data_IF_219545823277
#
_entry.id   IF_219545823277
#
_cell.length_a   1.000
_cell.length_b   1.000
_cell.length_c   1.000
_cell.angle_alpha   90.00
_cell.angle_beta   90.00
_cell.angle_gamma   90.00
#
_symmetry.space_group_name_H-M   'P 1'
#
loop_
_entity.id
_entity.type
_entity.pdbx_description
1 polymer ?
#
# COMPACT_ATOMS: atom_id res chain seq x y z
N UNK A 1 -92.00 -6.96 56.89
CA UNK A 1 -91.80 -6.94 58.36
C UNK A 1 -90.41 -6.76 58.15
N UNK A 2 -90.32 -5.62 58.93
CA UNK A 2 -88.93 -5.29 59.62
C UNK A 2 -87.51 -5.92 59.04
N UNK A 3 -86.70 -5.43 58.24
CA UNK A 3 -85.38 -4.53 58.67
C UNK A 3 -84.19 -5.36 59.31
N UNK A 4 -82.63 -4.92 58.93
CA UNK A 4 -81.59 -4.53 59.79
C UNK A 4 -80.83 -4.19 58.93
N UNK A 5 -80.15 -3.08 59.12
CA UNK A 5 -79.01 -2.98 58.28
C UNK A 5 -77.70 -3.18 59.51
N UNK A 6 -76.87 -3.69 58.46
CA UNK A 6 -75.46 -3.99 58.87
C UNK A 6 -74.38 -3.10 58.44
N UNK A 7 -74.10 -1.96 58.96
CA UNK A 7 -72.45 -1.25 58.93
C UNK A 7 -71.36 -1.57 59.02
N UNK A 8 -71.01 -1.85 58.14
CA UNK A 8 -69.67 -2.51 57.56
C UNK A 8 -68.75 -1.66 57.42
N UNK A 9 -67.62 -1.05 58.42
CA UNK A 9 -67.03 -0.13 58.43
C UNK A 9 -65.84 -0.30 57.23
N UNK A 10 -65.62 -0.72 55.78
CA UNK A 10 -64.39 -0.54 55.11
C UNK A 10 -63.12 0.32 55.35
N UNK A 11 -62.02 -0.34 56.17
CA UNK A 11 -60.86 0.71 56.39
C UNK A 11 -60.27 0.56 55.09
N UNK A 12 -60.08 1.80 54.79
CA UNK A 12 -58.98 2.01 53.20
C UNK A 12 -57.98 1.59 54.02
N UNK A 13 -57.05 0.71 53.66
CA UNK A 13 -55.40 0.28 53.38
C UNK A 13 -55.49 0.91 52.69
N UNK A 14 -53.92 2.58 53.06
CA UNK A 14 -53.46 3.20 51.94
C UNK A 14 -52.39 3.03 51.53
N UNK A 15 -52.43 2.75 49.79
CA UNK A 15 -51.24 2.35 49.34
C UNK A 15 -49.78 2.50 49.80
N UNK A 16 -48.35 1.66 50.20
CA UNK A 16 -47.44 2.23 50.87
C UNK A 16 -46.87 1.95 49.14
N UNK A 17 -46.04 2.98 49.21
CA UNK A 17 -45.59 4.39 47.81
C UNK A 17 -43.64 3.76 48.69
N UNK A 18 -43.38 2.75 48.00
CA UNK A 18 -42.31 1.88 47.93
C UNK A 18 -41.33 3.10 47.05
N UNK A 19 -41.20 4.20 47.18
CA UNK A 19 -39.88 5.17 46.67
C UNK A 19 -38.72 3.82 46.55
N UNK A 20 -38.36 3.41 45.49
CA UNK A 20 -37.23 2.60 44.77
C UNK A 20 -36.51 3.98 43.96
N UNK A 21 -35.90 4.45 44.50
CA UNK A 21 -34.76 5.43 44.36
C UNK A 21 -33.45 4.65 44.30
N UNK A 22 -33.41 4.00 42.45
CA UNK A 22 -32.76 3.31 42.14
C UNK A 22 -31.00 4.56 42.52
N UNK A 23 -29.79 4.06 43.24
CA UNK A 23 -28.71 5.57 42.20
C UNK A 23 -28.26 4.90 41.04
N UNK A 24 -28.42 6.05 40.50
CA UNK A 24 -28.07 6.26 39.15
C UNK A 24 -26.39 6.15 39.51
N UNK A 25 -26.31 5.39 38.13
CA UNK A 25 -24.63 5.23 38.54
C UNK A 25 -24.09 6.94 37.92
N UNK A 26 -23.09 7.54 39.71
CA UNK A 26 -22.04 8.67 39.16
C UNK A 26 -21.27 8.37 37.91
N UNK A 27 -21.30 8.78 36.49
CA UNK A 27 -20.80 9.09 35.62
C UNK A 27 -19.13 9.19 35.92
N UNK A 28 -18.44 8.43 36.14
CA UNK A 28 -16.99 9.41 37.06
C UNK A 28 -16.54 9.86 35.52
N UNK A 29 -15.69 10.99 35.95
CA UNK A 29 -15.33 12.30 34.68
C UNK A 29 -13.66 11.45 34.62
N UNK A 30 -12.99 11.84 33.63
CA UNK A 30 -12.19 11.51 33.14
C UNK A 30 -10.87 12.10 34.11
N UNK A 31 -9.71 12.59 34.99
CA UNK A 31 -8.85 13.18 35.48
C UNK A 31 -8.01 13.71 33.93
N UNK A 32 -7.57 15.30 35.14
CA UNK A 32 -6.85 15.83 33.56
C UNK A 32 -4.90 14.80 33.79
N UNK A 33 -4.94 14.16 35.15
CA UNK A 33 -3.36 13.52 34.98
C UNK A 33 -3.95 11.93 33.94
N UNK A 34 -4.83 11.79 34.04
CA UNK A 34 -5.29 10.35 33.13
C UNK A 34 -5.29 10.34 32.06
N UNK A 35 -5.64 12.02 31.71
CA UNK A 35 -5.80 11.73 30.59
C UNK A 35 -3.79 12.32 29.90
N UNK A 36 -3.41 13.08 30.83
CA UNK A 36 -2.00 13.18 30.38
C UNK A 36 -1.15 12.24 30.01
N UNK A 37 -1.21 10.87 31.01
CA UNK A 37 -0.55 9.83 31.41
C UNK A 37 -0.76 9.15 29.67
N UNK A 38 -2.17 9.43 29.85
CA UNK A 38 -2.27 8.07 28.27
C UNK A 38 -2.09 8.47 26.64
N UNK A 39 -2.09 10.04 26.57
CA UNK A 39 -1.40 11.19 25.80
C UNK A 39 0.32 10.83 25.32
N UNK A 40 0.85 10.77 26.83
CA UNK A 40 2.27 10.42 26.95
C UNK A 40 2.56 8.70 26.82
N UNK A 41 1.64 7.94 26.73
CA UNK A 41 2.01 6.88 26.33
C UNK A 41 1.77 6.22 25.07
N UNK A 42 0.75 6.87 24.35
CA UNK A 42 0.39 7.33 22.92
C UNK A 42 1.67 7.61 22.26
N UNK A 43 1.92 8.58 22.58
CA UNK A 43 3.07 9.81 21.77
C UNK A 43 4.38 8.44 22.25
N UNK A 44 4.75 7.70 22.67
CA UNK A 44 5.72 6.78 22.60
C UNK A 44 5.46 5.63 21.92
N UNK A 45 4.89 5.14 21.82
CA UNK A 45 3.84 4.03 20.77
C UNK A 45 4.60 4.78 19.52
N UNK A 46 3.63 6.01 18.96
CA UNK A 46 3.98 6.78 17.97
C UNK A 46 5.04 6.60 17.54
N UNK A 47 6.12 7.21 18.46
CA UNK A 47 7.48 7.50 18.20
C UNK A 47 8.58 5.92 17.61
N UNK A 48 7.49 5.18 17.91
CA UNK A 48 8.45 3.82 17.26
C UNK A 48 7.77 3.22 16.29
N UNK A 49 6.55 3.28 16.26
CA UNK A 49 5.46 3.03 15.05
C UNK A 49 5.47 3.29 13.84
N UNK A 50 5.78 4.53 14.19
CA UNK A 50 5.56 5.33 12.97
C UNK A 50 6.89 5.07 11.41
N UNK A 51 8.33 5.17 12.03
CA UNK A 51 9.33 4.92 11.29
C UNK A 51 8.71 3.00 10.76
N UNK A 52 8.40 2.32 11.65
CA UNK A 52 8.75 0.59 10.93
C UNK A 52 7.28 0.81 10.29
N UNK A 53 6.32 1.64 9.99
CA UNK A 53 5.74 1.81 8.98
C UNK A 53 5.69 2.18 7.83
N UNK A 54 6.45 3.03 7.67
CA UNK A 54 7.08 3.28 6.73
C UNK A 54 7.99 2.54 5.93
N UNK A 55 8.90 2.36 6.46
CA UNK A 55 9.85 1.06 6.36
C UNK A 55 9.01 0.03 5.16
N UNK A 56 8.29 -0.84 6.26
CA UNK A 56 7.01 -1.62 5.44
C UNK A 56 6.29 -1.30 4.59
N UNK A 57 5.46 -0.01 4.11
CA UNK A 57 4.98 0.51 2.90
C UNK A 57 6.16 0.44 1.64
N UNK A 58 7.48 1.01 2.31
CA UNK A 58 8.36 1.05 0.73
C UNK A 58 8.45 -0.41 0.41
N UNK A 59 8.69 -1.28 1.69
CA UNK A 59 9.14 -2.77 1.00
C UNK A 59 7.89 -3.34 0.06
N UNK A 60 6.47 -3.22 0.75
CA UNK A 60 5.62 -3.67 0.09
C UNK A 60 5.37 -2.72 -1.65
N UNK A 61 5.91 -1.75 -1.58
CA UNK A 61 5.70 -1.05 -2.87
C UNK A 61 6.41 -1.38 -3.76
N UNK A 62 7.88 -1.52 -3.49
CA UNK A 62 9.22 -2.23 -4.14
C UNK A 62 8.62 -3.69 -4.26
N UNK A 63 8.27 -4.78 -3.79
CA UNK A 63 7.70 -5.99 -3.93
C UNK A 63 6.46 -5.82 -5.38
N UNK A 64 5.82 -4.93 -5.16
CA UNK A 64 4.51 -4.93 -5.68
C UNK A 64 5.18 -4.54 -7.36
N UNK A 65 5.97 -3.27 -8.00
CA UNK A 65 6.50 -2.97 -8.74
C UNK A 65 7.55 -4.37 -9.29
N UNK A 66 8.22 -4.72 -8.77
CA UNK A 66 8.77 -6.30 -9.35
C UNK A 66 8.11 -7.18 -9.63
N UNK A 67 6.88 -7.76 -9.22
CA UNK A 67 6.04 -8.26 -9.63
C UNK A 67 5.39 -7.78 -10.82
N UNK A 68 4.79 -6.75 -10.82
CA UNK A 68 4.41 -5.95 -12.05
C UNK A 68 5.78 -6.08 -13.33
N UNK A 69 6.50 -6.00 -12.92
CA UNK A 69 7.55 -5.79 -14.10
C UNK A 69 7.70 -7.73 -14.40
N UNK A 70 8.03 -8.19 -13.92
CA UNK A 70 8.17 -10.20 -14.45
C UNK A 70 7.05 -10.09 -14.64
N UNK A 71 5.22 -9.41 -14.46
CA UNK A 71 4.24 -10.20 -15.51
C UNK A 71 4.26 -9.29 -16.75
N UNK A 72 4.58 -7.73 -16.98
CA UNK A 72 4.91 -7.18 -17.84
C UNK A 72 5.87 -7.67 -18.89
N UNK A 73 7.17 -8.76 -18.28
CA UNK A 73 8.20 -9.18 -19.04
C UNK A 73 7.39 -10.49 -19.40
N UNK A 74 6.77 -11.27 -18.45
CA UNK A 74 6.32 -12.42 -19.31
C UNK A 74 5.20 -12.00 -20.94
N UNK A 75 4.13 -11.08 -20.32
CA UNK A 75 3.48 -10.49 -21.33
C UNK A 75 4.39 -10.69 -22.92
N UNK A 76 5.30 -9.38 -22.55
CA UNK A 76 6.54 -9.57 -23.61
C UNK A 76 7.11 -10.79 -24.25
N UNK A 77 7.49 -11.52 -23.45
CA UNK A 77 8.08 -12.59 -23.85
C UNK A 77 7.05 -13.19 -24.78
N UNK A 78 5.97 -13.79 -24.13
CA UNK A 78 4.47 -14.28 -24.59
C UNK A 78 4.03 -13.47 -26.32
N UNK A 79 4.35 -12.39 -26.62
CA UNK A 79 4.43 -11.82 -27.25
C UNK A 79 5.30 -11.19 -28.82
N UNK A 80 6.62 -11.71 -28.00
CA UNK A 80 7.85 -12.10 -29.14
C UNK A 80 7.77 -13.77 -29.39
N UNK A 81 7.14 -14.59 -28.86
CA UNK A 81 7.12 -16.07 -28.81
C UNK A 81 5.76 -16.33 -30.11
N UNK A 82 4.62 -15.24 -30.27
CA UNK A 82 3.54 -15.32 -31.16
C UNK A 82 3.74 -14.46 -32.42
N UNK A 83 4.99 -13.65 -32.33
CA UNK A 83 4.68 -12.71 -33.62
C UNK A 83 6.43 -12.41 -34.39
N UNK A 84 7.46 -13.65 -33.30
CA UNK A 84 8.82 -13.63 -33.68
C UNK A 84 9.84 -12.32 -33.53
N UNK A 85 8.69 -11.29 -33.12
CA UNK A 85 9.66 -10.16 -32.76
C UNK A 85 8.79 -9.29 -31.52
N UNK A 86 9.71 -8.32 -30.76
CA UNK A 86 9.40 -7.69 -29.54
C UNK A 86 8.41 -6.50 -29.82
N UNK A 87 7.33 -5.95 -28.98
CA UNK A 87 6.45 -5.30 -29.31
C UNK A 87 7.16 -3.93 -29.44
N UNK A 88 6.77 -2.59 -29.95
CA UNK A 88 7.38 -1.81 -30.18
C UNK A 88 6.85 -0.66 -29.01
N UNK A 89 5.66 -0.61 -28.36
CA UNK A 89 5.62 -0.33 -27.15
C UNK A 89 4.45 -1.28 -26.25
N UNK A 90 4.13 -0.76 -25.18
CA UNK A 90 3.53 -1.72 -24.04
C UNK A 90 2.13 -1.99 -24.48
N UNK A 91 1.38 -0.94 -24.88
CA UNK A 91 0.61 -0.65 -25.39
C UNK A 91 0.13 -1.63 -26.79
N UNK A 92 1.25 -2.66 -27.27
CA UNK A 92 0.78 -3.32 -27.99
C UNK A 92 0.84 -4.28 -27.95
N UNK A 93 0.40 -5.22 -26.56
CA UNK A 93 0.68 -5.97 -25.70
C UNK A 93 -1.12 -6.36 -25.68
N UNK A 94 -1.41 -7.60 -25.85
CA UNK A 94 -2.86 -8.15 -26.37
C UNK A 94 -3.00 -8.78 -24.81
N UNK A 95 -4.86 -7.61 -24.67
CA UNK A 95 -5.51 -7.93 -23.20
C UNK A 95 -4.46 -8.08 -21.76
N UNK A 96 -3.35 -6.96 -22.19
CA UNK A 96 -2.60 -6.40 -20.91
C UNK A 96 -2.81 -4.97 -20.78
N UNK A 97 -3.71 -4.59 -19.61
CA UNK A 97 -3.76 -3.50 -18.89
C UNK A 97 -2.86 -3.21 -18.19
N UNK A 98 -1.53 -2.58 -19.14
CA UNK A 98 -0.36 -2.47 -18.08
C UNK A 98 -0.96 -1.47 -16.82
N UNK A 99 -0.30 -1.63 -15.64
CA UNK A 99 -1.13 -0.74 -14.29
C UNK A 99 0.03 0.15 -13.91
N UNK A 100 -0.38 1.96 -13.81
CA UNK A 100 0.49 2.43 -13.00
C UNK A 100 1.40 1.86 -11.71
N UNK A 101 2.84 2.56 -12.06
CA UNK A 101 3.62 1.24 -10.45
C UNK A 101 2.69 1.88 -9.09
N UNK A 102 3.32 1.39 -8.28
CA UNK A 102 2.79 1.55 -6.78
C UNK A 102 3.35 3.26 -6.51
N UNK A 103 3.82 4.23 -7.12
CA UNK A 103 3.83 5.40 -7.11
C UNK A 103 3.43 6.33 -7.73
N UNK A 104 2.79 5.91 -8.95
CA UNK A 104 1.59 5.87 -10.21
C UNK A 104 2.36 7.00 -11.34
N UNK A 105 3.61 6.23 -11.75
CA UNK A 105 4.28 6.39 -12.58
C UNK A 105 4.09 5.48 -13.50
N UNK A 106 3.98 5.72 -14.58
CA UNK A 106 3.96 4.42 -15.69
C UNK A 106 5.45 3.87 -15.74
N UNK A 107 5.50 2.50 -16.16
CA UNK A 107 6.60 1.83 -16.54
C UNK A 107 7.17 2.23 -17.75
N UNK A 108 8.51 2.03 -18.02
CA UNK A 108 9.10 2.55 -19.49
C UNK A 108 9.48 1.18 -19.86
N UNK A 109 9.08 0.97 -21.40
CA UNK A 109 9.96 0.19 -22.09
C UNK A 109 10.67 0.98 -23.26
N UNK A 110 12.16 0.16 -23.45
CA UNK A 110 12.54 0.72 -24.39
C UNK A 110 13.28 -0.50 -25.37
N UNK A 111 12.96 -0.61 -26.09
CA UNK A 111 13.40 -1.97 -27.18
C UNK A 111 14.39 -1.83 -27.60
N UNK A 112 15.48 -2.20 -27.87
CA UNK A 112 17.25 -2.31 -28.03
C UNK A 112 17.73 -3.00 -29.14
N UNK A 113 16.88 -4.63 -29.15
CA UNK A 113 16.87 -5.57 -30.32
C UNK A 113 16.41 -5.26 -31.37
N UNK A 114 17.98 -4.92 -32.30
CA UNK A 114 17.51 -4.36 -33.82
C UNK A 114 16.98 -2.75 -33.71
N UNK A 115 17.59 -1.94 -32.87
CA UNK A 115 17.89 -0.53 -33.14
C UNK A 115 19.04 -0.29 -32.27
N UNK A 116 20.34 0.28 -33.04
CA UNK A 116 21.38 0.80 -32.77
C UNK A 116 21.49 2.30 -32.01
N UNK A 117 20.17 3.03 -32.16
CA UNK A 117 19.87 4.18 -31.92
C UNK A 117 19.72 4.23 -30.52
N UNK A 118 19.00 3.10 -29.88
CA UNK A 118 18.35 2.51 -28.80
C UNK A 118 19.73 2.74 -27.70
N UNK A 119 20.32 1.69 -28.13
CA UNK A 119 21.57 1.66 -27.34
C UNK A 119 22.57 2.97 -26.46
N UNK A 120 22.16 4.01 -27.23
CA UNK A 120 22.15 5.47 -26.60
C UNK A 120 22.08 6.06 -25.39
N UNK A 121 20.09 5.71 -25.61
CA UNK A 121 19.30 6.09 -24.03
C UNK A 121 19.05 4.24 -23.55
N UNK A 122 19.93 3.30 -23.69
CA UNK A 122 19.78 2.07 -23.17
C UNK A 122 20.55 2.08 -21.08
N UNK A 123 19.79 1.19 -20.23
CA UNK A 123 19.96 1.66 -19.26
C UNK A 123 21.68 0.85 -19.25
N UNK A 124 22.46 1.35 -18.15
CA UNK A 124 24.10 0.67 -17.95
C UNK A 124 24.84 1.20 -16.81
N UNK A 125 25.71 0.55 -16.38
CA UNK A 125 26.10 0.21 -15.13
C UNK A 125 27.80 0.66 -15.37
N UNK A 126 28.44 0.62 -14.63
CA UNK A 126 30.11 0.67 -14.95
C UNK A 126 30.65 -0.38 -15.56
N UNK A 127 29.84 -1.56 -15.41
CA UNK A 127 30.57 -3.06 -16.09
C UNK A 127 29.97 -3.32 -17.43
N UNK A 128 28.53 -2.55 -17.05
CA UNK A 128 27.59 -3.56 -18.18
C UNK A 128 26.90 -2.74 -18.85
N UNK A 129 27.39 -2.70 -20.99
CA UNK A 129 26.54 -1.28 -21.28
C UNK A 129 26.46 -2.13 -22.84
N UNK A 130 25.13 -2.38 -23.23
CA UNK A 130 23.72 -1.93 -22.35
C UNK A 130 23.80 -3.14 -21.19
N UNK A 131 22.63 -2.89 -20.20
CA UNK A 131 22.37 -3.66 -18.91
C UNK A 131 21.28 -4.97 -19.67
N UNK A 132 20.70 -4.59 -21.02
CA UNK A 132 20.12 -5.32 -21.52
C UNK A 132 20.48 -5.53 -23.03
N UNK A 133 20.30 -6.57 -23.52
CA UNK A 133 20.75 -6.87 -24.77
C UNK A 133 19.05 -6.85 -25.57
N UNK A 134 18.35 -6.89 -25.23
CA UNK A 134 16.92 -7.30 -25.80
C UNK A 134 15.96 -5.96 -25.58
N UNK A 135 15.68 -5.32 -24.81
CA UNK A 135 14.92 -4.61 -24.04
C UNK A 135 15.40 -4.05 -22.71
N UNK A 136 14.99 -2.63 -22.70
CA UNK A 136 14.99 -2.17 -21.16
C UNK A 136 13.51 -2.33 -20.59
N UNK A 137 13.01 -2.73 -19.36
CA UNK A 137 11.88 -2.35 -18.50
C UNK A 137 12.21 -1.95 -17.13
N UNK A 138 11.36 -0.97 -16.22
CA UNK A 138 11.99 -0.44 -15.09
C UNK A 138 10.52 0.34 -14.66
N UNK A 139 10.61 1.13 -13.09
CA UNK A 139 9.87 1.88 -13.24
C UNK A 139 10.72 3.55 -12.21
N UNK A 140 10.30 4.11 -12.67
CA UNK A 140 10.90 4.98 -12.11
C UNK A 140 11.21 5.61 -10.05
N UNK A 141 11.13 4.26 -9.94
CA UNK A 141 10.61 4.09 -8.42
C UNK A 141 10.07 5.50 -7.62
N UNK A 142 10.28 6.07 -6.63
CA UNK A 142 9.55 6.97 -5.65
C UNK A 142 9.59 8.37 -5.91
N UNK A 143 10.87 8.71 -6.71
CA UNK A 143 11.09 10.23 -6.72
C UNK A 143 10.89 10.76 -8.54
N UNK A 144 10.39 9.53 -8.69
CA UNK A 144 9.66 9.77 -10.32
C UNK A 144 10.97 10.23 -11.58
N UNK A 145 12.32 9.71 -11.31
CA UNK A 145 13.31 10.31 -11.65
C UNK A 145 13.90 9.30 -11.99
N UNK A 146 14.55 9.59 -13.40
CA UNK A 146 15.82 8.78 -13.92
C UNK A 146 16.77 8.94 -14.55
N UNK A 147 17.86 8.44 -15.04
CA UNK A 147 18.59 8.30 -15.42
C UNK A 147 19.43 6.91 -16.61
N UNK A 148 20.00 7.07 -17.52
CA UNK A 148 20.57 5.84 -18.06
C UNK A 148 21.52 5.45 -17.39
N UNK A 149 21.87 5.89 -16.14
CA UNK A 149 23.38 5.13 -15.30
C UNK A 149 22.61 5.08 -14.30
N UNK A 150 22.92 3.39 -13.71
CA UNK A 150 21.82 2.98 -12.53
C UNK A 150 22.96 3.63 -11.51
N UNK A 151 24.21 3.87 -11.61
CA UNK A 151 24.84 4.37 -10.10
C UNK A 151 24.65 5.65 -10.11
N UNK A 152 23.49 6.78 -10.66
CA UNK A 152 23.49 7.31 -10.78
C UNK A 152 22.34 7.58 -9.30
N UNK A 153 22.21 9.19 -8.25
CA UNK A 153 21.81 9.13 -7.14
C UNK A 153 19.78 9.07 -7.51
N UNK A 154 19.28 9.19 -8.53
CA UNK A 154 18.07 9.39 -8.75
C UNK A 154 17.94 7.90 -9.73
N UNK A 155 18.44 7.51 -9.62
CA UNK A 155 18.27 5.98 -10.41
C UNK A 155 18.90 4.83 -9.38
N UNK A 156 18.92 4.99 -7.95
CA UNK A 156 19.19 4.34 -6.86
C UNK A 156 17.49 3.59 -6.70
N UNK A 157 16.82 4.03 -6.88
CA UNK A 157 15.06 3.78 -6.01
C UNK A 157 14.45 3.21 -7.23
N UNK A 158 14.82 3.22 -8.70
CA UNK A 158 14.48 2.43 -10.01
C UNK A 158 14.38 1.59 -9.57
N UNK A 159 13.29 0.46 -10.05
CA UNK A 159 12.71 -0.80 -10.01
C UNK A 159 12.85 -1.47 -11.61
N UNK A 160 14.17 -2.17 -11.99
CA UNK A 160 14.74 -2.35 -13.47
C UNK A 160 14.32 -4.11 -13.75
N UNK A 161 14.26 -4.29 -14.71
CA UNK A 161 14.75 -5.55 -15.29
C UNK A 161 16.32 -5.24 -15.89
N UNK A 162 17.19 -6.55 -15.35
CA UNK A 162 18.96 -6.58 -16.04
C UNK A 162 19.06 -7.79 -16.12
N UNK A 163 20.20 -8.10 -16.69
CA UNK A 163 21.14 -9.36 -17.48
C UNK A 163 19.78 -10.24 -18.61
N UNK A 164 18.82 -9.50 -19.35
CA UNK A 164 17.99 -10.09 -19.82
C UNK A 164 16.95 -10.93 -19.27
N UNK A 165 16.38 -10.07 -18.15
CA UNK A 165 14.89 -10.90 -17.44
C UNK A 165 15.88 -11.78 -16.12
N UNK A 166 17.40 -12.08 -16.27
CA UNK A 166 17.75 -12.69 -15.09
C UNK A 166 17.50 -11.97 -13.09
N UNK A 167 17.78 -10.54 -13.48
CA UNK A 167 17.46 -9.80 -12.23
C UNK A 167 16.18 -8.93 -12.93
N UNK A 168 15.69 -8.67 -11.78
CA UNK A 168 14.84 -7.92 -11.21
C UNK A 168 14.21 -7.44 -9.83
N UNK A 169 14.74 -6.13 -9.80
CA UNK A 169 14.99 -5.71 -8.05
C UNK A 169 15.41 -4.13 -8.30
N UNK A 170 15.67 -3.66 -7.33
CA UNK A 170 15.95 -2.06 -7.08
C UNK A 170 17.49 -1.95 -7.52
N UNK A 171 17.64 -0.71 -8.10
CA UNK A 171 18.40 -0.48 -8.78
C UNK A 171 19.73 -0.40 -8.03
N UNK A 172 20.17 0.19 -6.69
CA UNK A 172 20.81 0.07 -5.72
C UNK A 172 21.34 -1.23 -5.51
N UNK A 173 20.45 -2.28 -5.55
CA UNK A 173 20.95 -3.46 -5.13
C UNK A 173 21.66 -4.38 -6.20
N UNK A 174 21.88 -4.00 -7.63
CA UNK A 174 21.96 -4.74 -8.77
C UNK A 174 23.69 -4.72 -8.94
#
# INVERSE_FOLDING_TARGET
>A
MLCRQGNGNIRRASPVSADRSRPTPRAQGFTLIELLVTITVLAALFAIAIPQFQSYRKQAQNAQAIADIRNIDLSIQIYKRQNNTLPNALTDLPNTAIPLDSWGNAYVFLKIEGDPLALLNARKDLFNVPLNADYDLYSKGADGATLSILTAPVSQDDIIRANDGRYVGLGSDY
#
